data_IF_820906058915
#
_entry.id   IF_820906058915
#
_cell.length_a   1.000
_cell.length_b   1.000
_cell.length_c   1.000
_cell.angle_alpha   90.00
_cell.angle_beta   90.00
_cell.angle_gamma   90.00
#
_symmetry.space_group_name_H-M   'P 1'
#
loop_
_entity.id
_entity.type
_entity.pdbx_description
1 polymer ?
#
# COMPACT_ATOMS: atom_id res chain seq x y z
N UNK A 1 -35.64 -11.63 1.64
CA UNK A 1 -34.47 -11.81 1.60
C UNK A 1 -33.43 -11.97 0.36
N UNK A 2 -32.43 -11.44 -0.20
CA UNK A 2 -32.33 -11.82 -1.51
C UNK A 2 -30.80 -12.67 -1.70
N UNK A 3 -30.83 -13.75 -2.57
CA UNK A 3 -29.56 -14.70 -2.39
C UNK A 3 -29.41 -14.81 -4.34
N UNK A 4 -27.76 -14.76 -4.24
CA UNK A 4 -27.21 -15.20 -5.16
C UNK A 4 -26.54 -16.68 -5.46
N UNK A 5 -27.74 -17.33 -4.56
CA UNK A 5 -27.39 -19.06 -4.03
C UNK A 5 -28.41 -20.21 -4.78
N UNK A 6 -28.05 -21.17 -4.65
CA UNK A 6 -29.08 -22.08 -4.69
C UNK A 6 -30.69 -22.44 -3.86
N UNK A 7 -31.40 -22.74 -4.61
CA UNK A 7 -32.68 -22.72 -3.83
C UNK A 7 -32.33 -23.37 -1.80
N UNK A 8 -31.78 -24.38 -2.04
CA UNK A 8 -31.35 -25.04 -0.88
C UNK A 8 -30.58 -24.49 0.64
N UNK A 9 -29.77 -23.13 0.18
CA UNK A 9 -28.98 -22.35 0.71
C UNK A 9 -30.12 -21.33 1.19
N UNK A 10 -30.96 -20.79 0.25
CA UNK A 10 -32.18 -20.11 0.93
C UNK A 10 -32.80 -20.70 1.44
N UNK A 11 -33.87 -22.03 1.33
CA UNK A 11 -34.63 -22.80 2.20
C UNK A 11 -33.83 -22.79 3.03
N UNK A 12 -32.53 -23.09 3.63
CA UNK A 12 -31.76 -23.07 5.05
C UNK A 12 -31.66 -22.25 6.01
N UNK A 13 -31.63 -21.25 5.33
CA UNK A 13 -31.41 -19.75 5.71
C UNK A 13 -32.34 -19.30 6.65
N UNK A 14 -33.66 -19.44 5.83
CA UNK A 14 -35.36 -18.80 6.55
C UNK A 14 -35.46 -20.24 7.64
N UNK A 15 -35.52 -21.33 7.26
CA UNK A 15 -35.75 -22.24 8.26
C UNK A 15 -35.28 -21.90 9.07
N UNK A 16 -33.93 -21.53 9.68
CA UNK A 16 -32.63 -21.34 10.93
C UNK A 16 -32.05 -20.11 11.12
N UNK A 17 -33.08 -18.86 10.44
CA UNK A 17 -32.72 -17.80 11.15
C UNK A 17 -33.70 -17.74 12.18
N UNK A 18 -33.06 -16.89 13.33
CA UNK A 18 -33.91 -16.29 14.47
C UNK A 18 -34.30 -14.85 14.04
N UNK A 19 -34.13 -14.37 12.91
CA UNK A 19 -34.97 -12.67 12.68
C UNK A 19 -36.03 -13.11 11.79
N UNK A 20 -37.14 -12.98 12.30
CA UNK A 20 -38.71 -13.14 11.94
C UNK A 20 -38.71 -11.71 11.89
N UNK A 21 -38.95 -11.02 10.69
CA UNK A 21 -39.53 -9.23 10.39
C UNK A 21 -41.01 -9.87 9.29
N UNK A 22 -42.15 -8.86 10.02
CA UNK A 22 -43.57 -9.35 8.82
C UNK A 22 -42.96 -8.17 8.79
N UNK A 23 -43.42 -8.24 6.76
CA UNK A 23 -43.68 -6.75 6.45
C UNK A 23 -45.34 -6.69 5.35
N UNK A 24 -46.11 -5.61 5.52
CA UNK A 24 -46.84 -5.47 5.13
C UNK A 24 -47.35 -4.78 3.99
N UNK A 25 -46.03 -4.11 3.27
CA UNK A 25 -46.40 -3.28 2.45
C UNK A 25 -45.13 -3.11 0.79
N UNK A 26 -45.39 -2.91 0.16
CA UNK A 26 -44.28 -2.47 -1.27
C UNK A 26 -43.17 -2.20 -0.11
N UNK A 27 -41.80 -2.73 -1.08
CA UNK A 27 -40.71 -2.46 -0.41
C UNK A 27 -39.82 -2.01 -1.68
N UNK A 28 -38.97 -0.78 -1.32
CA UNK A 28 -37.59 -0.39 -1.90
C UNK A 28 -36.62 -1.55 -2.20
N UNK A 29 -35.86 -1.81 -2.93
CA UNK A 29 -34.51 -2.31 -2.27
C UNK A 29 -33.71 -2.11 -1.23
N UNK A 30 -33.51 -0.98 -1.09
CA UNK A 30 -33.01 -0.67 0.12
C UNK A 30 -33.60 -1.04 1.55
N UNK A 31 -34.76 -0.71 1.59
CA UNK A 31 -35.45 -1.36 2.44
C UNK A 31 -35.77 -3.17 2.94
N UNK A 32 -35.58 -3.57 1.52
CA UNK A 32 -35.40 -5.17 1.86
C UNK A 32 -33.99 -5.61 1.83
N UNK A 33 -33.14 -4.99 2.13
CA UNK A 33 -31.59 -5.23 2.00
C UNK A 33 -30.95 -4.54 3.40
N UNK A 34 -32.02 -3.65 3.94
CA UNK A 34 -31.54 -3.08 5.15
C UNK A 34 -29.98 -1.84 5.54
N UNK A 35 -29.63 -2.18 3.94
CA UNK A 35 -28.46 -1.19 3.89
C UNK A 35 -28.41 -0.38 2.90
N UNK A 36 -27.61 0.36 2.19
CA UNK A 36 -27.00 1.00 1.03
C UNK A 36 -26.49 -0.25 0.22
N UNK A 37 -27.38 -1.51 -0.19
CA UNK A 37 -26.94 -2.39 -1.18
C UNK A 37 -27.58 -2.19 -2.54
N UNK A 38 -26.79 -1.63 -3.25
CA UNK A 38 -26.96 -1.60 -4.61
C UNK A 38 -26.93 -2.90 -5.39
N UNK A 39 -28.07 -3.11 -6.17
CA UNK A 39 -28.13 -4.26 -6.99
C UNK A 39 -27.10 -4.42 -8.28
N UNK A 40 -26.39 -5.78 -8.59
CA UNK A 40 -25.29 -5.33 -9.62
C UNK A 40 -26.23 -5.56 -10.56
N UNK A 41 -25.88 -4.51 -11.88
CA UNK A 41 -26.80 -5.15 -13.05
C UNK A 41 -26.87 -6.15 -13.69
N UNK A 42 -27.41 -6.57 -14.46
CA UNK A 42 -27.47 -7.63 -15.55
C UNK A 42 -27.60 -8.84 -15.02
N UNK A 43 -27.92 -9.05 -13.77
CA UNK A 43 -27.83 -10.29 -12.76
C UNK A 43 -28.69 -10.63 -12.34
N UNK A 44 -29.26 -11.81 -12.46
CA UNK A 44 -30.01 -12.57 -11.98
C UNK A 44 -30.35 -12.82 -10.54
N UNK A 45 -31.55 -12.32 -9.99
CA UNK A 45 -31.76 -12.39 -8.57
C UNK A 45 -33.11 -12.94 -8.15
N UNK A 46 -33.46 -14.08 -7.27
CA UNK A 46 -34.33 -14.49 -6.89
C UNK A 46 -34.85 -13.38 -5.83
N UNK A 47 -35.72 -12.83 -5.47
CA UNK A 47 -36.53 -12.89 -4.29
C UNK A 47 -37.44 -14.07 -3.73
N UNK A 48 -37.08 -14.07 -2.31
CA UNK A 48 -37.40 -15.02 -1.66
C UNK A 48 -38.03 -15.03 -0.48
N UNK A 49 -39.63 -14.99 0.18
CA UNK A 49 -40.44 -15.01 0.93
C UNK A 49 -41.08 -16.09 1.42
N UNK A 50 -40.84 -16.16 2.87
CA UNK A 50 -41.53 -17.10 3.93
C UNK A 50 -42.37 -16.64 4.93
N UNK A 51 -43.56 -16.49 4.80
CA UNK A 51 -44.73 -16.32 5.85
C UNK A 51 -44.94 -17.12 6.97
N UNK A 52 -45.84 -16.68 7.66
CA UNK A 52 -46.02 -17.41 8.98
C UNK A 52 -47.48 -16.87 10.01
N UNK A 53 -47.93 -18.43 9.89
CA UNK A 53 -49.57 -17.97 10.42
C UNK A 53 -49.55 -17.51 11.90
N UNK A 54 -50.91 -17.24 11.83
CA UNK A 54 -51.38 -16.66 13.38
C UNK A 54 -50.31 -17.45 14.61
N UNK A 55 -49.68 -18.91 14.61
CA UNK A 55 -49.29 -19.87 15.24
C UNK A 55 -47.88 -19.75 15.19
N UNK A 56 -47.39 -19.07 14.13
CA UNK A 56 -45.62 -19.05 14.33
C UNK A 56 -45.27 -20.03 13.01
N UNK A 57 -46.66 -21.10 13.06
CA UNK A 57 -46.16 -22.39 11.79
C UNK A 57 -45.71 -21.46 10.23
N UNK A 58 -44.62 -21.57 9.85
CA UNK A 58 -44.18 -21.58 8.53
C UNK A 58 -44.96 -22.14 7.41
N UNK A 59 -45.14 -20.91 6.44
CA UNK A 59 -46.28 -21.28 5.21
C UNK A 59 -45.35 -21.81 3.91
N UNK A 60 -45.93 -22.31 3.03
CA UNK A 60 -45.00 -22.60 2.26
C UNK A 60 -44.32 -21.27 1.30
N UNK A 61 -42.65 -21.33 1.07
CA UNK A 61 -41.67 -20.24 0.38
C UNK A 61 -42.35 -20.05 -1.08
N UNK A 62 -42.30 -18.65 -1.04
CA UNK A 62 -42.66 -18.16 -2.50
C UNK A 62 -41.32 -17.66 -3.14
N UNK A 63 -40.88 -17.91 -4.50
CA UNK A 63 -40.26 -17.48 -5.19
C UNK A 63 -40.50 -16.30 -6.05
N UNK A 64 -40.16 -15.64 -6.35
CA UNK A 64 -39.41 -14.54 -7.97
C UNK A 64 -38.38 -14.25 -7.93
N UNK A 65 -38.17 -14.61 -9.57
CA UNK A 65 -36.72 -14.37 -10.12
C UNK A 65 -37.23 -13.07 -11.48
N UNK A 66 -35.85 -12.35 -10.74
CA UNK A 66 -36.25 -10.90 -12.02
C UNK A 66 -34.41 -11.09 -11.83
N UNK A 67 -34.42 -10.19 -13.18
CA UNK A 67 -32.82 -9.83 -13.55
C UNK A 67 -33.02 -8.19 -13.95
N UNK A 68 -32.07 -7.88 -12.81
CA UNK A 68 -31.62 -6.38 -13.10
C UNK A 68 -31.58 -5.94 -14.81
N UNK A 69 -32.03 -4.26 -15.00
CA UNK A 69 -31.54 -3.79 -16.31
C UNK A 69 -30.10 -3.93 -16.17
N UNK A 70 -29.51 -4.11 -17.51
CA UNK A 70 -27.76 -3.27 -17.90
C UNK A 70 -27.90 -2.13 -18.16
N UNK A 71 -27.31 -1.44 -17.25
CA UNK A 71 -27.16 0.08 -17.25
C UNK A 71 -26.07 0.12 -18.16
N UNK A 72 -26.85 1.01 -19.30
CA UNK A 72 -25.72 1.88 -20.51
C UNK A 72 -25.77 3.06 -19.60
N UNK A 73 -24.24 3.04 -20.58
CA UNK A 73 -23.43 4.69 -19.84
C UNK A 73 -24.58 5.55 -20.71
N UNK A 74 -25.15 6.94 -20.42
CA UNK A 74 -25.13 7.96 -20.53
C UNK A 74 -24.03 8.70 -21.40
N UNK A 75 -24.41 8.34 -22.29
CA UNK A 75 -23.09 9.39 -23.82
C UNK A 75 -21.94 8.92 -23.59
N UNK A 76 -21.02 9.07 -23.82
CA UNK A 76 -19.53 8.23 -23.88
C UNK A 76 -18.52 9.11 -23.26
N UNK A 77 -18.67 8.83 -21.64
CA UNK A 77 -17.26 8.95 -21.05
C UNK A 77 -16.13 8.36 -21.35
N UNK A 78 -15.11 9.41 -20.95
CA UNK A 78 -14.01 8.90 -21.61
C UNK A 78 -13.16 9.43 -21.24
N UNK A 79 -11.97 9.24 -19.92
CA UNK A 79 -11.02 9.67 -19.80
C UNK A 79 -9.52 9.08 -19.86
N UNK A 80 -8.70 10.28 -20.89
CA UNK A 80 -7.66 10.02 -21.51
C UNK A 80 -6.51 10.26 -20.13
N UNK A 81 -5.81 9.14 -20.19
CA UNK A 81 -4.00 9.70 -19.45
C UNK A 81 -3.22 9.67 -20.56
N UNK A 82 -2.04 11.00 -20.18
CA UNK A 82 -1.28 10.70 -21.11
C UNK A 82 0.13 10.77 -19.53
N UNK A 83 1.33 9.84 -19.66
CA UNK A 83 2.43 10.27 -19.06
C UNK A 83 3.19 11.47 -19.52
N UNK A 84 3.43 12.23 -18.71
CA UNK A 84 3.58 13.12 -19.49
C UNK A 84 5.12 13.71 -18.96
N UNK A 85 5.67 13.22 -17.73
CA UNK A 85 7.26 13.25 -17.16
C UNK A 85 7.18 11.96 -16.24
N UNK A 86 8.58 11.00 -16.64
CA UNK A 86 8.96 9.93 -15.90
C UNK A 86 10.55 10.33 -15.39
N UNK A 87 10.66 9.69 -14.17
CA UNK A 87 11.87 9.85 -13.47
C UNK A 87 12.17 8.25 -12.78
N UNK A 88 13.33 8.41 -11.66
CA UNK A 88 13.34 6.92 -11.42
C UNK A 88 12.67 6.92 -10.14
N UNK A 89 11.44 7.71 -9.61
CA UNK A 89 10.94 8.08 -8.53
C UNK A 89 9.81 8.39 -9.05
N UNK A 90 9.49 8.78 -9.73
CA UNK A 90 7.95 9.79 -10.31
C UNK A 90 7.20 8.96 -11.21
N UNK A 91 5.96 9.09 -11.34
CA UNK A 91 5.36 9.04 -12.69
C UNK A 91 3.93 10.05 -12.69
N UNK A 92 4.40 11.21 -13.52
CA UNK A 92 3.61 12.11 -14.00
C UNK A 92 2.48 11.57 -15.14
N UNK A 93 1.40 12.12 -14.84
CA UNK A 93 0.31 11.82 -15.74
C UNK A 93 -0.69 12.63 -15.67
N UNK A 94 -0.93 13.30 -17.16
CA UNK A 94 -2.26 14.06 -17.25
C UNK A 94 -3.17 13.28 -17.61
N UNK A 95 -4.14 13.90 -17.34
CA UNK A 95 -5.83 13.15 -17.47
C UNK A 95 -6.39 14.21 -17.76
N UNK A 96 -7.47 13.99 -19.58
CA UNK A 96 -7.81 14.44 -19.85
C UNK A 96 -9.53 14.06 -20.22
N UNK A 97 -10.79 14.68 -19.76
CA UNK A 97 -12.16 14.28 -19.83
C UNK A 97 -13.04 15.08 -20.91
N UNK A 98 -13.84 13.95 -20.91
CA UNK A 98 -15.03 14.47 -22.44
C UNK A 98 -16.06 14.85 -21.17
N UNK A 99 -16.66 15.56 -21.89
CA UNK A 99 -17.87 16.05 -21.61
C UNK A 99 -19.09 15.60 -20.78
N UNK A 100 -19.16 14.28 -21.04
CA UNK A 100 -20.14 13.00 -20.21
C UNK A 100 -19.53 12.60 -19.14
N UNK A 101 -18.03 13.16 -18.53
CA UNK A 101 -17.77 12.71 -17.38
C UNK A 101 -17.92 13.10 -16.43
N UNK A 102 -18.51 12.50 -15.35
CA UNK A 102 -19.27 13.19 -13.85
C UNK A 102 -17.65 13.60 -13.13
N UNK A 103 -17.21 12.42 -13.36
CA UNK A 103 -15.95 12.39 -12.15
C UNK A 103 -15.43 10.90 -12.86
N UNK A 104 -13.93 10.75 -12.43
CA UNK A 104 -12.55 9.62 -12.66
C UNK A 104 -12.06 9.50 -11.71
N UNK A 105 -11.35 8.30 -11.39
CA UNK A 105 -10.42 7.85 -10.51
C UNK A 105 -9.32 7.27 -10.93
N UNK A 106 -8.56 7.27 -10.54
CA UNK A 106 -7.00 6.91 -11.07
C UNK A 106 -6.23 6.18 -9.62
N UNK A 107 -5.70 5.11 -9.96
CA UNK A 107 -4.63 4.44 -9.03
C UNK A 107 -3.32 3.71 -9.80
N UNK A 108 -2.04 3.91 -9.03
CA UNK A 108 -1.12 3.45 -9.78
C UNK A 108 -0.43 1.83 -8.67
N UNK A 109 -0.81 0.55 -9.40
CA UNK A 109 0.55 -0.58 -8.99
C UNK A 109 1.00 -0.67 -9.75
N UNK A 110 2.39 -1.83 -9.08
CA UNK A 110 3.15 -2.57 -9.63
C UNK A 110 2.36 -3.27 -10.52
N UNK A 111 2.96 -3.88 -12.07
CA UNK A 111 2.62 -4.63 -12.92
C UNK A 111 1.83 -6.13 -11.90
N UNK A 112 0.38 -6.11 -12.33
CA UNK A 112 -0.45 -7.12 -11.94
C UNK A 112 -0.82 -7.10 -10.73
N UNK A 113 0.04 -6.05 -9.76
CA UNK A 113 -0.43 -6.27 -8.24
C UNK A 113 -2.55 -5.82 -8.47
N UNK A 114 -2.93 -5.18 -9.05
CA UNK A 114 -4.10 -4.62 -8.53
C UNK A 114 -4.85 -5.79 -8.43
N UNK A 115 -4.96 -6.93 -9.18
CA UNK A 115 -5.34 -8.01 -9.70
C UNK A 115 -5.40 -9.28 -8.01
N UNK A 116 -4.21 -9.56 -7.29
CA UNK A 116 -3.81 -9.58 -6.05
C UNK A 116 -4.04 -9.18 -5.26
N UNK A 117 -4.71 -7.68 -5.00
CA UNK A 117 -5.24 -6.25 -4.13
C UNK A 117 -7.21 -6.89 -4.29
N UNK A 118 -7.46 -6.73 -5.01
CA UNK A 118 -8.68 -7.39 -5.43
C UNK A 118 -8.70 -8.58 -4.87
N UNK A 119 -8.30 -9.80 -4.57
CA UNK A 119 -8.59 -11.28 -4.28
C UNK A 119 -8.13 -10.86 -3.28
N UNK A 120 -7.61 -10.56 -2.39
CA UNK A 120 -7.10 -10.25 -0.94
C UNK A 120 -8.39 -9.32 -0.47
N UNK A 121 -8.33 -8.05 -0.70
CA UNK A 121 -9.30 -7.41 0.04
C UNK A 121 -10.36 -7.31 -0.71
N UNK A 122 -11.28 -7.48 -1.62
CA UNK A 122 -12.39 -7.13 -2.14
C UNK A 122 -13.22 -7.91 -1.66
N UNK A 123 -13.60 -8.87 -0.93
CA UNK A 123 -14.83 -9.75 -0.32
C UNK A 123 -14.58 -8.45 0.75
N UNK A 124 -13.65 -8.19 1.68
CA UNK A 124 -14.12 -7.80 2.90
C UNK A 124 -14.64 -6.52 3.05
N UNK A 125 -13.89 -5.68 1.49
CA UNK A 125 -14.05 -3.88 1.41
C UNK A 125 -15.62 -4.02 0.67
N UNK A 126 -16.25 -5.12 0.15
CA UNK A 126 -16.80 -4.87 -0.77
C UNK A 126 -17.21 -4.68 -2.16
N UNK A 127 -15.58 -4.49 -2.74
CA UNK A 127 -15.40 -4.71 -4.14
C UNK A 127 -15.79 -5.50 -4.93
N UNK A 128 -16.11 -5.65 -5.96
CA UNK A 128 -16.34 -7.01 -7.03
C UNK A 128 -16.06 -6.55 -8.37
N UNK A 129 -15.09 -5.47 -8.90
CA UNK A 129 -14.16 -5.50 -9.43
C UNK A 129 -13.07 -4.18 -8.98
N UNK A 130 -11.81 -4.22 -10.23
CA UNK A 130 -11.07 -3.53 -10.37
C UNK A 130 -11.66 -2.44 -10.68
N UNK A 131 -12.38 -2.04 -11.31
CA UNK A 131 -13.07 -0.48 -11.28
C UNK A 131 -13.88 -0.09 -9.93
N UNK A 132 -14.32 -0.77 -9.15
CA UNK A 132 -15.01 -0.29 -7.56
C UNK A 132 -13.61 -0.07 -6.92
N UNK A 133 -12.43 -0.76 -6.75
CA UNK A 133 -11.18 -0.25 -6.11
C UNK A 133 -10.45 0.79 -6.79
N UNK A 134 -10.25 1.15 -7.78
CA UNK A 134 -10.18 2.16 -8.34
C UNK A 134 -10.78 3.25 -7.65
N UNK A 135 -12.00 3.54 -8.16
CA UNK A 135 -13.15 4.11 -7.84
C UNK A 135 -13.13 4.52 -6.26
N UNK A 136 -12.72 3.56 -5.27
CA UNK A 136 -12.91 3.63 -4.12
C UNK A 136 -11.08 4.33 -3.75
N UNK A 137 -10.56 4.13 -4.21
CA UNK A 137 -8.85 4.07 -3.38
C UNK A 137 -8.26 5.09 -4.47
N UNK A 138 -8.56 5.39 -5.41
CA UNK A 138 -7.61 6.37 -6.10
C UNK A 138 -7.67 8.15 -5.92
N UNK A 139 -6.79 8.58 -6.61
CA UNK A 139 -7.17 9.69 -6.96
C UNK A 139 -8.62 10.27 -7.87
N UNK A 140 -9.11 11.09 -7.20
CA UNK A 140 -10.26 11.25 -7.60
C UNK A 140 -10.37 12.84 -8.49
N UNK A 141 -10.65 12.90 -9.72
CA UNK A 141 -10.71 14.00 -10.66
C UNK A 141 -12.25 14.24 -11.03
N UNK A 142 -12.56 15.32 -11.12
CA UNK A 142 -13.73 16.17 -11.96
C UNK A 142 -13.71 17.25 -12.94
N UNK A 143 -12.12 17.79 -13.49
CA UNK A 143 -11.41 17.95 -14.60
C UNK A 143 -10.57 17.40 -15.08
N UNK A 144 -10.28 18.17 -16.47
CA UNK A 144 -8.70 17.73 -16.93
C UNK A 144 -7.40 18.64 -15.18
N UNK A 145 -7.09 17.76 -15.30
CA UNK A 145 -5.74 17.66 -14.19
C UNK A 145 -4.39 16.65 -14.72
N UNK A 146 -3.19 17.29 -14.09
CA UNK A 146 -1.99 16.27 -13.97
C UNK A 146 -1.62 16.15 -12.40
N UNK A 147 -1.48 14.66 -12.35
CA UNK A 147 -1.47 13.78 -11.30
C UNK A 147 0.05 12.98 -11.36
N UNK A 148 0.50 13.32 -10.10
CA UNK A 148 2.05 12.96 -10.12
C UNK A 148 2.40 12.17 -8.92
N UNK A 149 2.46 10.58 -9.09
CA UNK A 149 2.94 9.46 -8.13
C UNK A 149 4.41 9.81 -7.59
N UNK A 150 4.73 10.09 -6.19
CA UNK A 150 5.60 10.09 -5.93
C UNK A 150 6.33 8.46 -5.05
N UNK A 151 8.08 8.63 -4.83
CA UNK A 151 8.42 7.76 -3.89
C UNK A 151 8.09 6.14 -4.74
N UNK A 152 7.86 5.90 -6.31
CA UNK A 152 8.39 5.03 -7.03
C UNK A 152 9.42 4.40 -6.86
N UNK A 153 9.33 2.95 -7.04
CA UNK A 153 10.95 1.74 -7.17
C UNK A 153 11.03 1.91 -8.75
N UNK A 154 12.65 2.76 -8.88
CA UNK A 154 13.09 2.59 -10.12
C UNK A 154 13.49 1.28 -10.81
N UNK A 155 13.09 1.23 -12.16
CA UNK A 155 13.26 0.50 -13.08
C UNK A 155 12.20 -0.77 -12.76
N UNK A 156 11.20 -0.16 -12.69
CA UNK A 156 9.74 -0.99 -11.99
C UNK A 156 8.50 -1.10 -12.96
N UNK A 157 8.25 -1.85 -13.53
CA UNK A 157 7.05 -1.92 -14.26
C UNK A 157 5.73 -1.46 -13.52
N UNK A 158 4.86 -0.54 -13.90
CA UNK A 158 3.56 -0.17 -13.01
C UNK A 158 2.33 -0.14 -14.29
N UNK A 159 1.15 0.07 -13.46
CA UNK A 159 0.12 -0.02 -13.92
C UNK A 159 -0.37 0.74 -13.64
N UNK A 160 -1.03 2.24 -14.33
CA UNK A 160 -2.00 3.32 -14.03
C UNK A 160 -3.31 2.93 -14.50
N UNK A 161 -4.54 2.24 -13.63
CA UNK A 161 -5.47 2.27 -13.96
C UNK A 161 -6.68 3.25 -13.54
N UNK A 162 -7.35 3.97 -14.22
CA UNK A 162 -8.62 4.89 -14.90
C UNK A 162 -9.56 4.51 -14.67
N UNK A 163 -10.59 4.84 -13.85
CA UNK A 163 -11.98 4.58 -14.22
C UNK A 163 -12.98 5.60 -14.06
N UNK A 164 -13.77 5.99 -15.13
CA UNK A 164 -14.73 7.24 -15.30
C UNK A 164 -16.11 6.61 -14.61
N UNK A 165 -17.28 7.63 -14.60
CA UNK A 165 -18.23 7.58 -14.20
C UNK A 165 -19.07 8.70 -14.92
N UNK A 166 -20.54 8.58 -15.57
CA UNK A 166 -21.15 9.26 -15.89
C UNK A 166 -22.08 9.68 -15.09
N UNK A 167 -22.99 10.96 -15.72
CA UNK A 167 -23.92 11.79 -14.80
C UNK A 167 -24.52 11.05 -13.67
N UNK A 168 -25.36 9.84 -13.91
CA UNK A 168 -25.54 8.65 -12.97
C UNK A 168 -24.83 8.07 -12.53
N UNK A 169 -23.18 7.92 -12.31
CA UNK A 169 -22.41 7.12 -11.75
C UNK A 169 -22.41 6.11 -11.98
N UNK A 170 -22.86 5.50 -13.35
CA UNK A 170 -22.37 4.38 -13.82
C UNK A 170 -20.88 4.47 -14.39
N UNK A 171 -20.45 3.51 -14.48
CA UNK A 171 -18.56 3.43 -14.56
C UNK A 171 -18.52 2.85 -15.95
N UNK A 172 -17.81 3.60 -16.16
CA UNK A 172 -17.29 2.92 -18.09
C UNK A 172 -16.51 2.01 -18.05
N UNK A 173 -15.73 1.25 -18.45
CA UNK A 173 -14.46 -0.11 -18.48
C UNK A 173 -13.32 0.70 -17.79
N UNK A 174 -12.59 0.18 -17.06
CA UNK A 174 -11.21 0.38 -16.60
C UNK A 174 -10.16 0.64 -18.01
N UNK A 175 -9.29 1.84 -17.73
CA UNK A 175 -8.33 2.01 -18.81
C UNK A 175 -6.82 1.64 -18.75
N UNK A 176 -5.74 1.03 -18.84
CA UNK A 176 -4.99 0.77 -18.28
C UNK A 176 -3.54 1.59 -19.14
N UNK A 177 -2.90 2.35 -18.63
CA UNK A 177 -1.84 2.71 -18.79
C UNK A 177 -0.43 2.29 -17.91
N UNK A 178 0.30 0.96 -18.89
CA UNK A 178 1.73 0.30 -18.71
C UNK A 178 2.68 1.65 -18.70
N UNK A 179 3.52 1.47 -17.17
CA UNK A 179 4.79 2.73 -17.79
C UNK A 179 5.46 2.10 -16.55
N UNK A 180 7.14 2.10 -17.00
CA UNK A 180 7.86 1.85 -16.84
C UNK A 180 9.20 2.83 -16.17
N UNK A 181 9.03 2.95 -14.22
CA UNK A 181 9.65 4.29 -14.15
C UNK A 181 11.49 3.91 -14.98
N UNK A 182 11.82 5.48 -14.60
CA UNK A 182 13.40 5.09 -15.19
C UNK A 182 14.44 4.35 -14.38
N UNK A 183 15.14 3.42 -14.77
CA UNK A 183 16.60 2.75 -14.21
C UNK A 183 17.59 3.60 -13.47
N UNK A 184 17.82 3.23 -12.40
CA UNK A 184 19.12 4.32 -11.68
C UNK A 184 20.19 3.17 -11.47
N UNK A 185 20.93 4.06 -11.57
CA UNK A 185 22.57 3.84 -11.46
C UNK A 185 23.34 3.92 -12.56
N UNK A 186 24.64 3.44 -13.10
CA UNK A 186 25.46 3.58 -13.73
C UNK A 186 25.98 2.39 -14.41
N UNK A 187 27.19 1.91 -14.97
CA UNK A 187 27.35 0.48 -15.49
C UNK A 187 28.91 0.38 -14.67
N UNK A 188 29.46 1.34 -13.84
CA UNK A 188 30.43 1.60 -13.18
C UNK A 188 30.31 0.30 -11.95
N UNK A 189 31.30 0.36 -11.10
CA UNK A 189 31.18 -0.03 -9.53
C UNK A 189 30.02 0.32 -8.43
N UNK A 190 29.28 -0.21 -8.64
CA UNK A 190 28.27 0.28 -7.25
C UNK A 190 28.96 0.17 -5.89
N UNK A 191 29.13 1.09 -5.15
CA UNK A 191 29.40 1.60 -3.91
C UNK A 191 28.64 1.92 -2.87
N UNK A 192 28.89 1.90 -2.19
CA UNK A 192 28.07 2.74 -0.71
C UNK A 192 29.31 2.96 0.06
N UNK A 193 29.14 4.44 0.64
CA UNK A 193 30.29 4.61 1.38
C UNK A 193 29.94 4.72 2.99
N UNK A 194 30.00 4.77 4.16
CA UNK A 194 29.49 4.63 5.40
C UNK A 194 30.05 6.12 6.05
N UNK A 195 29.15 6.50 6.66
CA UNK A 195 29.54 7.54 8.09
C UNK A 195 28.66 7.24 8.86
N UNK A 196 29.28 7.08 10.24
CA UNK A 196 28.71 7.10 11.92
C UNK A 196 28.67 8.57 12.05
N UNK A 197 27.31 8.41 12.58
CA UNK A 197 27.24 10.31 12.38
C UNK A 197 27.04 9.97 14.81
N UNK A 198 26.36 10.67 15.29
CA UNK A 198 26.32 11.23 16.71
C UNK A 198 25.16 10.08 17.18
N UNK A 199 25.23 9.91 18.42
CA UNK A 199 24.50 8.78 19.38
C UNK A 199 23.00 9.99 20.69
N UNK A 200 22.26 9.16 20.47
CA UNK A 200 21.04 9.39 21.05
C UNK A 200 20.19 8.77 22.10
N UNK A 201 20.40 9.15 23.25
CA UNK A 201 19.45 8.34 24.35
C UNK A 201 17.83 8.94 24.41
N UNK A 202 16.73 8.26 24.06
CA UNK A 202 15.39 8.76 24.28
C UNK A 202 14.86 7.86 25.37
N UNK A 203 14.73 9.28 26.54
CA UNK A 203 14.19 8.67 27.53
C UNK A 203 12.91 7.76 27.81
N UNK A 204 11.97 8.27 27.08
CA UNK A 204 10.65 7.61 26.83
C UNK A 204 10.58 6.33 26.27
N UNK A 205 11.58 6.08 25.50
CA UNK A 205 11.64 4.60 24.79
C UNK A 205 12.48 3.57 25.37
N UNK A 206 13.45 4.16 26.36
CA UNK A 206 14.50 3.80 26.87
C UNK A 206 15.93 3.06 26.18
N UNK A 207 15.78 3.77 24.89
CA UNK A 207 16.59 3.57 24.11
C UNK A 207 18.04 4.35 23.15
N UNK A 208 18.74 3.30 22.97
CA UNK A 208 20.27 4.51 22.71
C UNK A 208 20.12 4.04 21.28
N UNK A 209 20.54 5.06 20.63
CA UNK A 209 20.53 4.94 19.23
C UNK A 209 21.75 5.58 18.60
N UNK A 210 21.89 5.20 17.53
CA UNK A 210 23.36 5.61 16.88
C UNK A 210 22.87 5.83 15.27
N UNK A 211 23.16 7.09 14.83
CA UNK A 211 23.09 7.75 13.19
C UNK A 211 23.95 7.07 12.48
N UNK A 212 23.77 6.49 10.95
CA UNK A 212 24.96 5.89 10.48
C UNK A 212 23.97 6.37 9.47
N UNK A 213 24.54 6.40 8.19
CA UNK A 213 24.41 7.31 7.21
C UNK A 213 24.94 6.32 6.14
N UNK A 214 23.88 5.94 4.82
CA UNK A 214 24.70 4.94 4.02
C UNK A 214 24.52 5.69 2.62
N UNK A 215 25.91 6.34 2.45
CA UNK A 215 25.54 6.72 0.78
C UNK A 215 25.96 6.31 -0.62
N UNK A 216 25.14 6.05 -1.30
CA UNK A 216 25.53 5.40 -2.65
C UNK A 216 25.96 6.67 -3.80
N UNK A 217 26.95 5.75 -4.23
CA UNK A 217 27.99 6.28 -4.98
C UNK A 217 26.59 6.14 -6.87
N UNK A 218 27.05 7.02 -8.09
CA UNK A 218 26.40 6.89 -9.01
C UNK A 218 26.02 6.05 -9.75
N UNK A 219 27.01 5.15 -9.68
CA UNK A 219 26.66 3.99 -10.12
C UNK A 219 25.32 2.83 -9.47
N UNK A 220 25.26 2.79 -8.43
CA UNK A 220 24.16 2.10 -7.54
C UNK A 220 22.82 2.34 -8.19
N UNK A 221 22.32 1.14 -8.40
CA UNK A 221 20.79 0.81 -8.64
C UNK A 221 20.18 0.30 -7.60
N UNK A 222 20.86 -0.07 -7.38
CA UNK A 222 19.63 -0.51 -5.74
C UNK A 222 20.89 -1.53 -4.70
N UNK A 223 20.91 -0.80 -3.29
CA UNK A 223 21.74 -1.38 -2.23
C UNK A 223 21.02 -2.06 -0.96
N UNK A 224 21.66 -2.64 -0.10
CA UNK A 224 21.21 -3.57 0.74
C UNK A 224 22.18 -2.83 1.85
N UNK A 225 21.82 -2.76 3.21
CA UNK A 225 22.52 -2.12 4.61
C UNK A 225 22.06 -2.69 5.39
N UNK A 226 22.99 -3.26 6.73
CA UNK A 226 22.21 -3.89 7.87
C UNK A 226 23.64 -3.05 8.75
N UNK A 227 23.15 -3.69 10.21
CA UNK A 227 24.44 -2.98 11.44
C UNK A 227 24.36 -4.64 12.11
N UNK A 228 24.99 -4.73 12.07
CA UNK A 228 25.53 -6.31 13.30
C UNK A 228 26.48 -5.79 14.43
N UNK A 229 26.32 -7.17 15.63
CA UNK A 229 27.35 -7.23 16.33
C UNK A 229 28.80 -7.35 16.06
N UNK A 230 29.40 -6.87 16.32
CA UNK A 230 31.26 -7.37 15.88
C UNK A 230 31.61 -8.92 16.43
N UNK A 231 30.90 -9.21 17.06
CA UNK A 231 31.08 -10.71 17.59
C UNK A 231 30.30 -11.66 16.71
N UNK A 232 29.10 -11.27 16.08
CA UNK A 232 28.90 -12.04 14.58
C UNK A 232 29.36 -12.45 13.88
N UNK A 233 30.47 -11.43 13.38
CA UNK A 233 31.28 -11.26 12.10
C UNK A 233 32.14 -11.87 12.70
N UNK A 234 32.78 -11.78 14.02
CA UNK A 234 34.38 -12.82 14.16
C UNK A 234 33.95 -14.64 14.16
N UNK A 235 32.71 -14.69 14.59
CA UNK A 235 31.65 -15.77 14.25
C UNK A 235 31.48 -16.50 12.96
N UNK A 236 30.83 -15.77 11.93
CA UNK A 236 31.23 -16.40 10.98
C UNK A 236 31.17 -15.13 9.96
N UNK A 237 32.79 -14.86 9.62
CA UNK A 237 33.19 -13.65 8.40
C UNK A 237 32.40 -13.73 7.28
N UNK A 238 31.63 -14.16 6.58
CA UNK A 238 30.75 -14.62 5.44
C UNK A 238 29.47 -14.39 5.52
N UNK A 239 28.88 -13.92 7.14
CA UNK A 239 27.72 -13.49 7.71
C UNK A 239 26.94 -12.33 6.44
N UNK A 240 27.73 -11.76 6.54
CA UNK A 240 27.48 -10.07 6.20
C UNK A 240 27.15 -10.04 4.70
N UNK A 241 27.91 -10.53 4.06
CA UNK A 241 27.76 -11.00 2.79
C UNK A 241 27.04 -11.54 2.45
N UNK A 242 26.58 -12.46 2.57
CA UNK A 242 25.41 -14.07 2.82
C UNK A 242 23.87 -13.06 3.03
N UNK A 243 23.93 -12.53 3.73
CA UNK A 243 23.16 -11.93 4.29
C UNK A 243 22.61 -10.81 3.76
N UNK A 244 23.50 -10.06 3.28
CA UNK A 244 22.95 -8.89 2.38
C UNK A 244 22.70 -9.06 0.97
N UNK A 245 23.09 -10.21 0.41
CA UNK A 245 22.85 -10.87 -0.79
C UNK A 245 22.35 -11.66 -1.09
N UNK A 246 20.94 -12.05 -0.22
CA UNK A 246 19.95 -12.93 0.24
C UNK A 246 18.79 -12.63 -1.09
N UNK A 247 19.01 -13.69 -1.94
CA UNK A 247 17.95 -12.93 -2.89
C UNK A 247 16.82 -13.06 -2.58
N UNK A 248 15.79 -14.27 -1.55
CA UNK A 248 14.81 -14.02 -0.66
C UNK A 248 14.03 -12.85 -0.18
N UNK A 249 15.16 -12.23 -0.04
CA UNK A 249 14.85 -10.68 0.52
C UNK A 249 14.79 -9.41 -0.39
N UNK A 250 15.25 -9.89 -1.31
CA UNK A 250 15.08 -8.44 -2.79
C UNK A 250 13.64 -8.46 -2.77
N UNK A 251 13.45 -7.13 -3.46
CA UNK A 251 11.85 -6.84 -3.22
C UNK A 251 11.21 -6.63 -2.52
N UNK A 252 11.66 -7.04 -1.07
CA UNK A 252 11.16 -6.93 0.22
C UNK A 252 10.71 -5.49 0.68
N UNK A 253 9.71 -4.98 2.08
CA UNK A 253 9.63 -3.96 2.06
C UNK A 253 10.89 -3.48 2.83
N UNK A 254 11.32 -2.15 2.64
CA UNK A 254 12.39 -1.62 3.40
C UNK A 254 13.83 -2.12 3.37
N UNK A 255 13.89 -3.23 2.56
CA UNK A 255 15.23 -4.23 2.20
C UNK A 255 15.93 -3.34 1.13
N UNK A 256 15.27 -3.33 0.19
CA UNK A 256 16.40 -2.47 -1.12
C UNK A 256 16.11 -0.83 -0.71
N UNK A 257 17.33 -0.35 -0.90
CA UNK A 257 17.67 1.29 -0.77
C UNK A 257 18.25 1.78 -2.18
N UNK A 258 17.14 2.93 -2.14
CA UNK A 258 18.07 3.59 -3.99
C UNK A 258 18.98 4.78 -3.54
N UNK A 259 18.41 5.84 -2.29
CA UNK A 259 19.06 7.05 -2.11
C UNK A 259 19.62 6.94 -0.56
N UNK A 260 20.26 8.21 -0.74
CA UNK A 260 21.32 8.39 0.69
C UNK A 260 20.08 7.58 2.43
N UNK A 261 20.90 7.08 2.93
CA UNK A 261 20.37 6.11 4.17
C UNK A 261 20.35 6.80 5.45
N UNK A 262 20.07 8.08 5.65
CA UNK A 262 20.49 8.88 6.93
C UNK A 262 19.33 8.26 8.44
N UNK A 263 19.26 7.46 9.07
CA UNK A 263 18.90 6.68 10.19
C UNK A 263 19.40 6.47 11.43
N UNK A 264 18.68 6.46 12.47
CA UNK A 264 19.21 6.10 13.76
C UNK A 264 19.11 4.90 13.97
N UNK A 265 19.80 3.99 14.59
CA UNK A 265 19.78 2.37 14.51
C UNK A 265 19.65 2.19 16.09
N UNK A 266 18.68 2.05 16.76
CA UNK A 266 18.69 0.97 17.65
C UNK A 266 19.56 0.61 18.17
N UNK A 267 21.08 0.83 19.31
CA UNK A 267 21.87 0.05 20.00
C UNK A 267 21.93 -0.35 21.61
N UNK A 268 23.15 -0.84 21.34
CA UNK A 268 23.87 -0.94 22.75
C UNK A 268 24.73 0.15 23.13
N UNK A 269 24.91 0.73 24.56
CA UNK A 269 26.05 1.55 24.42
C UNK A 269 27.06 0.88 24.87
N UNK A 270 28.64 1.24 24.58
CA UNK A 270 29.99 0.74 25.27
C UNK A 270 29.69 -0.57 24.48
N UNK A 271 29.59 -0.81 22.78
CA UNK A 271 29.47 -2.04 22.55
C UNK A 271 29.81 -1.86 21.01
N UNK A 272 30.62 -2.94 20.55
CA UNK A 272 31.18 -3.04 19.24
C UNK A 272 30.08 -3.60 17.81
N UNK A 273 30.17 -2.51 16.80
CA UNK A 273 29.17 -2.73 15.64
C UNK A 273 30.10 -2.68 14.47
N UNK A 274 29.53 -3.46 13.25
CA UNK A 274 30.01 -3.55 12.17
C UNK A 274 28.78 -3.01 11.06
N UNK A 275 28.79 -1.98 10.40
CA UNK A 275 27.92 -1.04 9.59
C UNK A 275 28.48 -1.91 8.52
N UNK A 276 27.31 -2.23 7.82
CA UNK A 276 27.86 -3.08 6.30
C UNK A 276 27.05 -2.63 4.99
N UNK A 277 27.96 -2.53 3.77
CA UNK A 277 26.53 -2.55 3.18
C UNK A 277 27.28 -3.17 1.37
N UNK A 278 25.85 -3.63 0.78
CA UNK A 278 26.36 -4.00 -0.60
C UNK A 278 25.37 -3.52 -1.54
N UNK A 279 26.21 -3.17 -2.72
CA UNK A 279 25.15 -2.34 -4.03
C UNK A 279 25.28 -3.43 -5.45
N UNK A 280 24.30 -3.26 -6.33
CA UNK A 280 24.58 -3.77 -7.29
C UNK A 280 24.19 -2.51 -8.73
N UNK A 281 25.13 -2.48 -9.13
CA UNK A 281 25.00 -1.77 -10.50
C UNK A 281 23.63 -1.67 -11.25
N UNK A 282 23.50 -0.80 -12.05
CA UNK A 282 22.21 -1.30 -13.50
C UNK A 282 22.06 -2.69 -14.48
N UNK A 283 23.15 -3.08 -14.34
CA UNK A 283 23.60 -4.01 -15.22
C UNK A 283 23.11 -5.67 -14.14
N UNK A 284 23.05 -5.56 -13.01
CA UNK A 284 22.58 -6.32 -11.20
C UNK A 284 23.85 -6.69 -11.06
N UNK A 285 25.23 -6.31 -11.50
CA UNK A 285 26.26 -6.97 -11.35
C UNK A 285 26.67 -6.23 -9.44
N UNK A 286 27.08 -6.96 -8.37
CA UNK A 286 27.49 -6.96 -7.06
C UNK A 286 28.97 -6.03 -7.30
N UNK A 287 28.63 -4.90 -6.43
CA UNK A 287 30.24 -4.40 -5.98
C UNK A 287 30.99 -4.67 -4.69
N UNK A 288 31.59 -4.25 -4.23
CA UNK A 288 32.22 -4.79 -3.01
C UNK A 288 31.50 -4.25 -1.79
N UNK A 289 31.29 -5.75 -1.10
CA UNK A 289 30.89 -5.72 0.29
C UNK A 289 31.98 -4.23 1.24
N UNK A 290 31.16 -3.35 1.37
CA UNK A 290 31.63 -2.15 2.35
C UNK A 290 31.23 -2.47 3.47
N UNK A 291 32.60 -2.14 4.77
CA UNK A 291 32.20 -2.26 5.88
C UNK A 291 32.90 -1.26 7.24
N UNK A 292 32.07 -0.99 7.91
CA UNK A 292 32.93 0.18 9.01
C UNK A 292 32.51 -0.37 10.44
N UNK A 293 33.54 -0.86 11.28
CA UNK A 293 33.50 -1.22 12.23
C UNK A 293 33.38 0.38 13.32
N UNK A 294 33.14 -0.06 14.25
CA UNK A 294 32.66 1.76 15.43
C UNK A 294 32.47 0.74 16.43
N UNK A 295 32.64 1.45 17.78
CA UNK A 295 31.76 1.47 18.86
C UNK A 295 31.27 2.81 19.44
N UNK A 296 30.23 2.18 19.62
CA UNK A 296 28.48 2.84 20.39
C UNK A 296 29.71 3.83 21.93
N UNK A 297 29.20 5.03 21.84
CA UNK A 297 29.64 5.66 23.34
C UNK A 297 28.80 4.88 25.24
N UNK A 298 29.99 4.93 25.87
CA UNK A 298 28.88 4.67 26.80
C UNK A 298 27.81 5.21 27.36
N UNK A 299 27.88 6.62 27.14
CA UNK A 299 26.93 7.87 27.08
C UNK A 299 26.34 8.37 25.97
N UNK A 300 25.36 8.57 25.61
CA UNK A 300 25.27 9.21 24.40
C UNK A 300 25.65 10.83 24.03
N UNK A 301 25.64 11.20 22.79
CA UNK A 301 26.18 12.51 22.66
C UNK A 301 24.87 13.33 23.07
N UNK A 302 23.35 12.90 23.26
CA UNK A 302 22.12 13.67 23.12
C UNK A 302 21.50 12.53 23.87
N UNK A 303 20.79 13.55 24.83
CA UNK A 303 19.69 12.95 25.98
C UNK A 303 18.49 13.64 25.06
N UNK A 304 16.72 12.81 24.80
CA UNK A 304 16.10 13.07 24.35
C UNK A 304 15.26 13.13 25.01
N UNK A 305 14.71 14.08 26.37
CA UNK A 305 13.48 13.83 27.20
C UNK A 305 12.50 13.54 27.18
N UNK A 306 11.66 12.51 27.68
CA UNK A 306 9.79 12.15 27.76
C UNK A 306 9.29 13.24 26.97
N UNK A 307 9.41 14.42 27.35
CA UNK A 307 8.17 15.13 26.90
C UNK A 307 8.48 15.41 25.16
N UNK A 308 9.77 15.75 24.68
CA UNK A 308 10.18 15.79 23.18
C UNK A 308 10.03 14.54 22.71
N UNK A 309 10.31 13.08 22.82
CA UNK A 309 10.31 12.05 22.59
C UNK A 309 8.52 11.34 22.15
N UNK A 310 7.67 12.35 22.49
CA UNK A 310 6.60 12.11 21.99
C UNK A 310 6.40 12.63 20.92
N UNK A 311 6.49 13.61 19.98
CA UNK A 311 6.90 14.54 18.46
C UNK A 311 7.51 13.26 17.99
N UNK A 312 8.45 12.55 18.49
CA UNK A 312 9.33 12.18 17.66
C UNK A 312 9.07 9.95 17.45
N UNK A 313 8.07 9.97 18.76
CA UNK A 313 7.65 8.68 19.07
C UNK A 313 7.92 7.36 17.75
N UNK A 314 8.65 6.53 17.15
CA UNK A 314 8.04 5.54 16.56
C UNK A 314 6.92 4.75 16.90
N UNK A 315 5.87 4.56 15.71
CA UNK A 315 5.21 3.94 15.73
C UNK A 315 4.88 2.58 16.59
N UNK A 316 4.56 2.29 17.69
CA UNK A 316 4.91 1.61 18.79
C UNK A 316 5.47 -0.16 18.09
N UNK A 317 6.15 -0.40 17.57
CA UNK A 317 6.82 -1.46 17.33
C UNK A 317 8.49 -1.55 17.39
N UNK A 318 8.98 -1.27 18.71
CA UNK A 318 10.38 -0.87 18.79
C UNK A 318 10.51 -2.76 19.06
N UNK A 319 10.68 -3.45 18.19
CA UNK A 319 11.18 -4.68 18.15
C UNK A 319 13.23 -4.51 19.00
N UNK A 320 13.05 -4.91 20.43
CA UNK A 320 14.36 -4.71 20.78
C UNK A 320 15.26 -5.44 20.20
N UNK A 321 16.59 -5.08 20.21
CA UNK A 321 17.60 -5.85 19.61
C UNK A 321 17.61 -7.35 19.67
N UNK A 322 17.23 -8.48 18.86
CA UNK A 322 17.20 -9.88 18.98
C UNK A 322 18.38 -9.94 19.34
N UNK A 323 18.80 -10.32 20.39
CA UNK A 323 20.81 -10.58 21.00
C UNK A 323 21.21 -12.29 20.22
N UNK A 324 20.06 -12.70 20.15
CA UNK A 324 20.30 -14.16 19.43
C UNK A 324 20.86 -13.79 17.82
N UNK A 325 19.88 -13.18 17.55
CA UNK A 325 20.20 -12.91 15.86
C UNK A 325 21.61 -11.95 15.36
N UNK A 326 22.06 -10.93 16.86
CA UNK A 326 22.80 -10.11 16.15
C UNK A 326 22.92 -8.93 15.52
N UNK A 327 21.60 -8.51 14.96
CA UNK A 327 20.97 -7.56 13.80
C UNK A 327 20.55 -6.77 14.32
N UNK A 328 20.93 -5.53 14.79
CA UNK A 328 20.66 -4.14 14.94
C UNK A 328 19.15 -3.67 14.52
N UNK A 329 18.03 -3.71 14.71
CA UNK A 329 16.53 -2.83 14.13
C UNK A 329 16.86 -1.27 13.82
N UNK A 330 16.48 -1.21 12.44
CA UNK A 330 16.41 0.22 12.17
C UNK A 330 15.03 0.94 12.73
N UNK A 331 15.32 1.69 13.59
CA UNK A 331 14.08 2.56 13.80
C UNK A 331 13.71 3.98 12.70
N UNK A 332 12.77 3.78 11.87
CA UNK A 332 12.02 4.07 11.00
C UNK A 332 11.27 5.46 11.72
N UNK A 333 12.03 6.58 11.04
CA UNK A 333 11.18 7.79 11.32
C UNK A 333 10.02 7.94 10.78
N UNK A 334 9.00 8.18 11.73
CA UNK A 334 7.45 8.23 11.62
C UNK A 334 7.34 7.96 9.67
N UNK A 335 7.01 6.57 9.15
CA UNK A 335 5.84 6.91 8.32
C UNK A 335 4.62 7.48 8.40
N UNK A 336 3.83 7.80 7.36
CA UNK A 336 2.69 8.44 8.38
C UNK A 336 1.48 7.27 8.42
N UNK A 337 0.44 7.84 9.65
CA UNK A 337 0.18 6.52 10.31
C UNK A 337 -1.05 6.42 9.46
N UNK A 338 -1.41 5.50 7.91
CA UNK A 338 -2.28 4.77 7.65
C UNK A 338 -1.80 4.75 6.68
N UNK A 339 -0.72 3.36 6.56
CA UNK A 339 -1.01 2.42 5.33
C UNK A 339 -2.13 1.72 5.02
N UNK A 340 -3.31 1.97 3.94
CA UNK A 340 -4.26 1.36 3.48
C UNK A 340 -3.46 0.21 3.05
N UNK A 341 -3.68 -0.89 3.32
CA UNK A 341 -2.81 -2.27 2.66
C UNK A 341 -3.78 -2.14 1.57
N UNK A 342 -2.84 -1.90 0.08
CA UNK A 342 -3.49 -2.33 -1.19
C UNK A 342 -3.21 -0.81 -1.97
N UNK A 343 -3.10 -0.03 -1.75
CA UNK A 343 -2.77 1.74 -2.12
C UNK A 343 -1.27 1.37 -2.54
N UNK A 344 -0.80 1.54 -3.07
CA UNK A 344 0.62 1.99 -3.27
C UNK A 344 0.52 3.16 -2.27
N UNK A 345 1.78 2.82 -1.61
CA UNK A 345 1.39 3.20 -0.56
C UNK A 345 1.73 4.60 0.11
N UNK A 346 2.04 5.42 -1.61
CA UNK A 346 3.21 6.46 -1.59
C UNK A 346 1.88 7.23 -2.46
N UNK A 347 1.21 8.12 -1.77
CA UNK A 347 0.12 9.52 -2.12
C UNK A 347 0.90 10.66 -1.98
N UNK A 348 1.69 10.94 -1.77
CA UNK A 348 2.18 12.36 -1.26
C UNK A 348 2.06 13.23 -2.52
N UNK A 349 1.19 13.91 -2.30
CA UNK A 349 0.48 15.06 -3.20
C UNK A 349 1.41 16.05 -3.10
N UNK A 350 2.79 16.33 -3.71
CA UNK A 350 3.62 17.89 -4.55
C UNK A 350 2.78 18.33 -5.18
N UNK A 351 1.61 19.48 -4.08
CA UNK A 351 0.72 20.52 -5.15
C UNK A 351 1.84 21.06 -6.59
N UNK A 352 1.27 20.44 -7.61
CA UNK A 352 2.11 21.96 -8.45
C UNK A 352 1.57 23.30 -8.20
N UNK A 353 1.92 24.17 -8.21
CA UNK A 353 1.81 25.88 -7.85
C UNK A 353 0.60 26.07 -8.47
N UNK A 354 -0.33 26.30 -7.87
CA UNK A 354 -1.55 27.14 -7.86
C UNK A 354 -3.01 26.55 -8.04
N UNK A 355 -3.43 27.00 -6.49
CA UNK A 355 -4.86 26.66 -5.95
C UNK A 355 -5.41 25.28 -5.79
N UNK A 356 -5.34 24.67 -5.11
CA UNK A 356 -6.61 24.15 -4.67
C UNK A 356 -6.26 23.56 -2.77
N UNK A 357 -7.38 24.06 -2.57
CA UNK A 357 -7.39 23.72 -0.84
C UNK A 357 -8.17 22.34 -0.75
N UNK A 358 -7.36 21.25 -0.47
CA UNK A 358 -7.66 19.68 0.10
C UNK A 358 -8.02 20.03 1.49
N UNK A 359 -9.48 20.12 1.50
CA UNK A 359 -9.88 19.72 3.04
C UNK A 359 -10.13 18.11 3.11
N UNK A 360 -8.78 17.78 3.95
CA UNK A 360 -8.61 16.22 4.26
C UNK A 360 -9.95 15.64 5.28
N UNK A 361 -10.80 14.94 5.06
CA UNK A 361 -11.82 14.54 6.26
C UNK A 361 -11.71 13.13 6.22
#
# INVERSE_FOLDING_TARGET
MLFRSTDEYAEYTFKYSDSKTMYYQDFTAAEMTGFDFAFTPNTDYTIVTLGYDQYGTACEMRKADFRTPNISLVGNPVVKGEVTDLTTSTIEVKFTKTADVKGFAACCFKEGEAQQQLEMFGAWMGFTSIGDMVKSWGFQGVSDTTFVWTDMTPGTKYEVYTVCWDINGTMADVDIIPVTTKQRGGEGVAEVSITIGGSKYYEELDAFTQRVIFTPNENVSVYHACIVTDSLCQADPTFVETYLKNPKMEGSYGWDLYDVDDYEWELYPNAKFVAAAVAKNVNGEWGPVVTKTFTTPEVADEIVPASDAAMYAPAKASTKMDLKRGIAPRIKKNAPATQIPGCSPYIHVKRAKKGLELIAR
#
